data_IF_171900055162
#
_entry.id   IF_171900055162
#
_cell.length_a   1.000
_cell.length_b   1.000
_cell.length_c   1.000
_cell.angle_alpha   90.00
_cell.angle_beta   90.00
_cell.angle_gamma   90.00
#
_symmetry.space_group_name_H-M   'P 1'
#
loop_
_entity.id
_entity.type
_entity.pdbx_description
1 polymer ?
#
# COMPACT_ATOMS: atom_id res chain seq x y z
N UNK A 1 10.52 14.25 11.25
CA UNK A 1 9.71 12.88 11.20
C UNK A 1 9.56 11.92 10.09
N UNK A 2 11.08 11.27 9.67
CA UNK A 2 11.35 10.84 8.74
C UNK A 2 10.82 8.89 8.85
N UNK A 3 10.67 8.71 9.98
CA UNK A 3 10.22 7.15 10.43
C UNK A 3 8.89 6.93 9.96
N UNK A 4 7.70 8.22 10.34
CA UNK A 4 6.61 8.38 9.40
C UNK A 4 6.20 8.02 8.60
N UNK A 5 7.17 9.29 7.34
CA UNK A 5 7.09 9.00 6.33
C UNK A 5 7.89 7.65 5.44
N UNK A 6 9.07 7.20 6.09
CA UNK A 6 9.13 6.02 5.75
C UNK A 6 8.03 4.74 5.65
N UNK A 7 7.84 4.74 6.69
CA UNK A 7 6.27 3.57 7.23
C UNK A 7 5.50 3.67 6.25
N UNK A 8 4.82 5.14 6.02
CA UNK A 8 3.74 4.94 4.96
C UNK A 8 3.98 4.90 3.57
N UNK A 9 5.70 5.29 2.80
CA UNK A 9 5.85 4.49 1.41
C UNK A 9 5.94 3.44 1.62
N UNK A 10 6.69 2.63 2.56
CA UNK A 10 6.22 1.03 2.96
C UNK A 10 5.12 0.32 2.80
N UNK A 11 3.96 1.17 2.86
CA UNK A 11 2.78 0.19 2.71
C UNK A 11 2.63 -1.02 3.65
N UNK A 12 2.56 -1.11 4.94
CA UNK A 12 2.96 -2.25 5.74
C UNK A 12 1.63 -2.40 6.67
N UNK A 13 0.76 -1.86 6.32
CA UNK A 13 -0.52 -1.81 7.36
C UNK A 13 -1.37 -2.91 6.53
N UNK A 14 -2.35 -3.46 7.62
CA UNK A 14 -2.95 -5.01 7.14
C UNK A 14 -4.38 -4.25 6.05
N UNK A 15 -4.25 -3.21 5.93
CA UNK A 15 -5.31 -2.68 4.99
C UNK A 15 -4.30 -2.51 3.69
N UNK A 16 -3.48 -1.93 3.33
CA UNK A 16 -2.44 -2.07 2.64
C UNK A 16 -1.99 -3.32 1.61
N UNK A 17 -1.64 -3.91 2.77
CA UNK A 17 -1.53 -5.69 2.29
C UNK A 17 -2.95 -6.18 1.93
N UNK A 18 -3.90 -5.69 2.12
CA UNK A 18 -5.60 -6.32 1.60
C UNK A 18 -5.56 -5.91 -0.01
N UNK A 19 -5.19 -4.82 0.14
CA UNK A 19 -5.58 -3.84 -1.39
C UNK A 19 -4.40 -4.71 -2.22
N UNK A 20 -2.90 -5.10 -1.56
CA UNK A 20 -2.36 -5.55 -2.91
C UNK A 20 -2.66 -7.00 -2.87
N UNK A 21 -3.85 -7.75 -2.50
CA UNK A 21 -4.27 -8.98 -2.58
C UNK A 21 -3.55 -9.96 -1.81
N UNK A 22 -2.41 -9.28 -0.66
CA UNK A 22 -1.21 -10.11 0.01
C UNK A 22 -1.65 -11.44 1.34
N UNK A 23 -2.58 -10.62 1.71
CA UNK A 23 -3.40 -11.25 2.87
C UNK A 23 -5.35 -11.41 2.24
N UNK A 24 -6.23 -12.54 2.93
CA UNK A 24 -7.16 -12.88 2.52
C UNK A 24 -8.57 -12.08 3.32
N UNK A 25 -7.93 -11.41 4.56
CA UNK A 25 -8.43 -11.10 5.62
C UNK A 25 -7.96 -10.40 7.01
N UNK A 26 -8.54 -9.55 6.74
CA UNK A 26 -8.08 -8.17 8.56
C UNK A 26 -8.91 -9.27 9.78
N UNK A 27 -8.12 -9.44 10.71
CA UNK A 27 -9.33 -9.69 11.72
C UNK A 27 -9.16 -7.71 12.36
N UNK A 28 -10.32 -7.72 13.06
CA UNK A 28 -11.16 -6.18 13.77
C UNK A 28 -9.75 -6.43 14.91
N UNK A 29 -9.46 -5.95 15.87
CA UNK A 29 -9.34 -5.46 16.93
C UNK A 29 -10.28 -5.51 17.74
N UNK A 30 -10.50 -4.85 19.01
CA UNK A 30 -10.96 -5.11 20.06
C UNK A 30 -10.93 -3.70 20.47
N UNK A 31 -11.73 -2.96 21.36
CA UNK A 31 -11.93 -1.45 21.54
C UNK A 31 -10.33 -0.76 22.03
N UNK A 32 -10.22 -1.91 22.80
CA UNK A 32 -9.07 -1.48 24.11
C UNK A 32 -8.12 -2.09 23.53
N UNK A 33 -7.61 -2.44 21.48
CA UNK A 33 -6.70 -3.28 21.27
C UNK A 33 -6.62 -4.55 21.38
N UNK A 34 -5.76 -5.44 21.31
CA UNK A 34 -5.23 -6.65 21.29
C UNK A 34 -4.55 -7.32 22.38
N UNK A 35 -3.81 -6.16 22.87
CA UNK A 35 -3.51 -6.17 23.79
C UNK A 35 -4.22 -5.94 25.38
N UNK A 36 -5.25 -5.03 25.17
CA UNK A 36 -6.25 -4.69 26.28
C UNK A 36 -7.19 -5.70 26.55
N UNK A 37 -7.27 -6.06 25.28
CA UNK A 37 -8.91 -7.69 25.62
C UNK A 37 -8.06 -8.80 24.88
N UNK A 38 -7.20 -9.38 25.26
CA UNK A 38 -6.70 -10.64 24.75
C UNK A 38 -7.69 -11.74 24.40
N UNK A 39 -8.45 -11.82 25.67
CA UNK A 39 -9.78 -12.68 25.48
C UNK A 39 -10.82 -12.57 23.83
N UNK A 40 -10.76 -11.22 23.90
CA UNK A 40 -12.12 -10.90 22.98
C UNK A 40 -10.98 -10.95 21.69
N UNK A 41 -9.85 -10.56 21.56
CA UNK A 41 -8.93 -10.50 20.40
C UNK A 41 -9.40 -12.37 19.80
N UNK A 42 -8.65 -13.14 20.91
CA UNK A 42 -8.77 -14.87 20.62
C UNK A 42 -9.86 -15.11 19.85
N UNK A 43 -11.07 -14.83 20.43
CA UNK A 43 -12.38 -14.94 20.23
C UNK A 43 -12.63 -14.72 19.00
N UNK A 44 -12.19 -13.04 18.32
CA UNK A 44 -12.49 -12.67 17.04
C UNK A 44 -11.23 -13.94 16.11
N UNK A 45 -9.95 -13.93 16.59
CA UNK A 45 -9.29 -15.06 15.43
C UNK A 45 -10.01 -16.32 15.51
N UNK A 46 -10.43 -16.48 16.65
CA UNK A 46 -11.17 -17.99 16.43
C UNK A 46 -12.23 -18.24 15.34
N UNK A 47 -12.98 -17.36 15.85
CA UNK A 47 -14.18 -16.92 14.59
C UNK A 47 -13.72 -17.39 13.29
N UNK A 48 -12.63 -16.38 13.06
CA UNK A 48 -11.96 -15.81 11.25
C UNK A 48 -11.61 -17.23 11.10
N UNK A 49 -10.57 -18.01 12.01
CA UNK A 49 -10.36 -19.06 11.22
C UNK A 49 -11.54 -20.31 11.65
N UNK A 50 -11.93 -20.50 12.05
CA UNK A 50 -12.78 -21.86 12.17
C UNK A 50 -13.85 -21.20 10.77
N UNK A 51 -14.35 -20.38 10.28
CA UNK A 51 -14.35 -19.85 8.95
C UNK A 51 -14.22 -20.34 7.98
N UNK A 52 -12.44 -19.62 7.45
CA UNK A 52 -11.72 -20.10 6.59
C UNK A 52 -11.44 -21.83 6.84
N UNK A 53 -11.03 -22.48 7.51
CA UNK A 53 -10.87 -23.73 7.58
C UNK A 53 -12.29 -24.87 7.07
N UNK A 54 -13.19 -23.91 7.91
CA UNK A 54 -14.25 -24.84 6.90
C UNK A 54 -14.38 -24.66 5.50
N UNK A 55 -14.68 -23.26 4.76
CA UNK A 55 -14.24 -22.86 3.43
C UNK A 55 -13.10 -23.99 2.90
N UNK A 56 -12.35 -24.40 3.51
CA UNK A 56 -11.10 -24.49 2.24
C UNK A 56 -11.40 -26.78 2.86
N UNK A 57 -12.00 -26.81 3.70
CA UNK A 57 -12.25 -28.55 3.88
C UNK A 57 -13.89 -28.59 2.84
N UNK A 58 -14.07 -28.11 2.26
CA UNK A 58 -14.91 -28.25 1.00
C UNK A 58 -14.61 -28.14 -0.52
N UNK A 59 -13.18 -27.38 -0.22
CA UNK A 59 -12.90 -27.53 -1.52
C UNK A 59 -11.85 -28.84 -1.76
N UNK A 60 -11.80 -29.48 -2.77
CA UNK A 60 -10.91 -31.07 -3.27
C UNK A 60 -8.91 -30.09 -3.37
N UNK A 61 -8.15 -31.66 -2.52
CA UNK A 61 -6.87 -30.94 -2.66
C UNK A 61 -6.31 -30.62 -4.28
N UNK A 62 -6.57 -31.35 -5.38
CA UNK A 62 -6.30 -30.48 -6.63
C UNK A 62 -6.64 -29.12 -6.66
N UNK A 63 -7.72 -28.74 -6.23
CA UNK A 63 -7.71 -27.39 -6.73
C UNK A 63 -7.28 -26.43 -5.73
N UNK A 64 -7.17 -26.62 -4.34
CA UNK A 64 -6.55 -25.97 -3.43
C UNK A 64 -4.92 -25.92 -3.67
N UNK A 65 -4.41 -26.58 -4.45
CA UNK A 65 -2.69 -27.00 -4.61
C UNK A 65 -2.77 -25.86 -5.89
N UNK A 66 -3.70 -25.83 -7.06
CA UNK A 66 -4.36 -24.81 -8.23
C UNK A 66 -4.00 -23.08 -7.43
N UNK A 67 -5.22 -23.21 -6.83
CA UNK A 67 -5.60 -21.67 -6.01
C UNK A 67 -3.78 -21.40 -5.17
N UNK A 68 -3.64 -22.21 -4.58
CA UNK A 68 -2.17 -21.45 -3.82
C UNK A 68 -0.87 -21.21 -4.73
N UNK A 69 -0.73 -22.29 -5.60
CA UNK A 69 -0.02 -21.80 -6.65
C UNK A 69 -0.12 -20.18 -7.38
N UNK A 70 -1.85 -20.18 -7.48
CA UNK A 70 -1.89 -18.83 -8.36
C UNK A 70 -2.05 -17.50 -7.33
N UNK A 71 -1.82 -17.96 -6.32
CA UNK A 71 -2.23 -16.87 -5.31
C UNK A 71 -0.86 -16.19 -5.18
N UNK A 72 0.01 -17.29 -4.79
CA UNK A 72 2.09 -17.01 -5.10
C UNK A 72 2.54 -16.34 -6.39
N UNK A 73 2.09 -16.52 -7.33
CA UNK A 73 2.62 -16.55 -8.75
C UNK A 73 2.29 -14.70 -8.66
N UNK A 74 0.79 -14.36 -8.25
CA UNK A 74 0.42 -13.07 -8.18
C UNK A 74 1.06 -12.07 -7.34
N UNK A 75 1.11 -12.32 -6.47
CA UNK A 75 2.31 -11.66 -5.25
C UNK A 75 3.20 -11.54 -5.62
N UNK A 76 3.44 -10.10 -5.88
CA UNK A 76 4.69 -9.30 -6.61
C UNK A 76 4.93 -9.67 -8.16
N UNK A 77 3.99 -9.82 -8.46
CA UNK A 77 3.46 -9.80 -10.05
C UNK A 77 3.13 -7.96 -10.20
N UNK A 78 3.64 -7.38 -11.25
CA UNK A 78 3.78 -5.73 -11.16
C UNK A 78 2.28 -5.92 -11.83
N UNK A 79 1.18 -6.20 -11.51
CA UNK A 79 -0.45 -6.83 -11.67
C UNK A 79 -0.72 -5.38 -11.52
N UNK A 80 -1.69 -5.54 -12.73
CA UNK A 80 -2.57 -4.13 -13.08
C UNK A 80 -2.85 -3.27 -11.81
N UNK A 81 -3.58 -4.32 -10.83
CA UNK A 81 -3.74 -4.00 -9.56
C UNK A 81 -3.40 -3.18 -8.35
N UNK A 82 -1.70 -3.46 -8.08
CA UNK A 82 -0.51 -2.46 -7.63
C UNK A 82 -0.61 -1.40 -8.20
N UNK A 83 -0.38 -1.28 -9.86
CA UNK A 83 -0.54 -0.21 -10.24
C UNK A 83 -1.31 0.86 -10.33
N UNK A 84 -2.48 0.31 -10.19
CA UNK A 84 -3.88 1.07 -10.10
C UNK A 84 -4.31 1.68 -8.54
N UNK A 85 -3.58 0.52 -7.62
CA UNK A 85 -3.56 1.45 -6.27
C UNK A 85 -2.87 2.40 -6.05
N UNK A 86 -1.77 2.53 -6.78
CA UNK A 86 -0.32 3.27 -6.47
C UNK A 86 -1.01 4.61 -7.42
N UNK A 87 -1.47 4.69 -8.81
CA UNK A 87 -2.47 5.33 -9.60
C UNK A 87 -3.49 6.22 -9.18
N UNK A 88 -4.06 5.79 -7.97
CA UNK A 88 -5.18 6.53 -7.77
C UNK A 88 -4.42 8.00 -6.76
N UNK A 89 -3.00 7.54 -6.39
CA UNK A 89 -2.66 8.60 -5.85
C UNK A 89 -1.85 9.33 -7.05
N UNK A 90 -1.26 8.70 -7.92
CA UNK A 90 -0.44 9.30 -8.63
C UNK A 90 -1.31 10.42 -9.97
N UNK A 91 -2.64 9.87 -9.78
CA UNK A 91 -3.84 10.75 -10.23
C UNK A 91 -3.80 12.25 -9.44
N UNK A 92 -4.08 11.93 -8.34
CA UNK A 92 -4.28 13.42 -7.42
C UNK A 92 -2.85 14.29 -7.64
N UNK A 93 -1.62 13.51 -7.89
CA UNK A 93 -0.59 13.97 -8.10
C UNK A 93 -0.38 15.07 -9.65
N UNK A 94 -0.98 14.15 -10.12
CA UNK A 94 -1.07 14.45 -11.67
C UNK A 94 -2.14 16.04 -11.69
N UNK A 95 -3.19 15.85 -10.80
CA UNK A 95 -4.07 16.94 -11.04
C UNK A 95 -3.47 18.19 -10.31
N UNK A 96 -2.56 18.10 -9.21
CA UNK A 96 -1.92 19.34 -8.66
C UNK A 96 -0.84 19.85 -9.67
N UNK A 97 -0.05 18.51 -9.78
CA UNK A 97 0.96 18.68 -11.14
C UNK A 97 0.37 20.07 -12.05
N UNK A 98 -0.50 19.88 -12.84
CA UNK A 98 -1.21 20.21 -14.23
C UNK A 98 -1.32 21.67 -13.30
N UNK A 99 -2.48 21.48 -12.53
CA UNK A 99 -3.03 23.07 -11.73
C UNK A 99 -2.13 23.94 -10.93
N UNK A 100 -0.84 23.29 -10.78
CA UNK A 100 0.71 24.23 -10.44
C UNK A 100 0.66 24.68 -11.77
N UNK A 101 1.07 24.36 -12.89
CA UNK A 101 1.72 24.56 -14.18
C UNK A 101 0.60 25.24 -15.24
N UNK A 102 -0.40 25.03 -14.54
CA UNK A 102 -1.40 26.10 -15.14
C UNK A 102 -1.56 27.46 -14.65
N UNK A 103 -1.84 27.59 -12.94
CA UNK A 103 -1.44 29.13 -12.47
C UNK A 103 0.27 29.68 -12.90
N UNK A 104 1.38 28.79 -12.91
CA UNK A 104 2.64 29.32 -13.26
C UNK A 104 2.55 30.05 -14.69
N UNK A 105 1.42 29.78 -15.55
CA UNK A 105 1.12 29.90 -17.07
C UNK A 105 0.39 31.59 -16.93
N UNK A 106 -0.37 31.36 -15.91
CA UNK A 106 -1.10 32.37 -15.73
C UNK A 106 -0.58 33.55 -14.85
N UNK A 107 0.17 33.41 -13.77
CA UNK A 107 1.30 34.70 -13.13
C UNK A 107 2.02 35.56 -14.19
N UNK A 108 1.60 36.72 -13.81
CA UNK A 108 1.99 37.76 -14.46
C UNK A 108 3.83 37.99 -14.25
N UNK A 109 4.69 37.77 -15.59
CA UNK A 109 6.05 37.66 -15.44
C UNK A 109 6.65 38.78 -14.63
N UNK A 110 6.82 38.89 -13.20
CA UNK A 110 8.11 39.49 -12.91
C UNK A 110 9.21 38.36 -12.54
N UNK A 111 9.90 38.24 -12.91
CA UNK A 111 11.33 38.17 -12.88
C UNK A 111 11.51 36.94 -12.16
N UNK A 112 11.03 35.68 -12.49
CA UNK A 112 11.48 34.66 -12.05
C UNK A 112 12.05 33.37 -12.46
N UNK A 113 12.90 33.45 -13.63
CA UNK A 113 14.02 32.30 -13.94
C UNK A 113 14.03 31.71 -12.91
N UNK A 114 13.59 30.23 -13.37
CA UNK A 114 13.99 29.05 -12.41
C UNK A 114 15.63 28.73 -12.72
N UNK A 115 16.04 28.30 -11.90
CA UNK A 115 17.13 27.51 -12.19
C UNK A 115 17.14 26.65 -12.18
N UNK A 116 17.38 25.69 -12.97
CA UNK A 116 17.08 24.39 -13.52
C UNK A 116 18.78 23.69 -13.02
N UNK A 117 18.73 22.97 -11.54
CA UNK A 117 18.96 21.93 -11.30
C UNK A 117 19.56 20.96 -12.09
N UNK A 118 20.49 20.94 -12.70
CA UNK A 118 21.19 19.86 -13.56
C UNK A 118 21.25 18.36 -12.82
N UNK A 119 20.92 17.04 -13.34
CA UNK A 119 20.90 15.91 -13.06
C UNK A 119 21.81 15.35 -12.30
N UNK A 120 23.46 16.03 -12.61
CA UNK A 120 24.56 15.98 -11.72
C UNK A 120 24.59 16.64 -9.92
N UNK A 121 23.39 17.70 -9.56
CA UNK A 121 23.24 18.13 -8.56
C UNK A 121 21.91 17.66 -8.28
N UNK A 122 21.31 16.46 -8.00
CA UNK A 122 20.15 16.00 -7.46
C UNK A 122 21.26 15.14 -6.24
N UNK A 123 20.37 15.56 -5.05
CA UNK A 123 21.21 14.92 -4.02
C UNK A 123 21.09 13.06 -4.17
N UNK A 124 22.32 12.71 -4.08
CA UNK A 124 22.55 11.42 -3.60
C UNK A 124 21.79 10.73 -2.96
N UNK A 125 20.46 10.15 -3.40
CA UNK A 125 19.75 9.69 -2.57
C UNK A 125 20.23 8.58 -1.51
N UNK A 126 21.21 7.93 -2.01
CA UNK A 126 21.87 6.78 -1.19
C UNK A 126 23.00 7.09 -0.42
N UNK A 127 23.34 7.99 -0.34
CA UNK A 127 24.36 8.56 0.98
C UNK A 127 23.64 9.26 1.87
N UNK A 128 22.00 9.21 1.91
CA UNK A 128 21.81 9.39 3.60
C UNK A 128 21.33 8.58 4.15
N UNK A 129 21.50 7.47 3.94
CA UNK A 129 21.91 6.36 4.85
C UNK A 129 23.16 6.88 5.53
N UNK A 130 23.70 7.86 6.53
CA UNK A 130 24.43 8.15 7.25
C UNK A 130 24.21 9.22 8.00
#
# INVERSE_FOLDING_TARGET
NRASDVARALKLTSIDCMEMEIVDDVVPEPEQGAHGSPVEAARLLKRTLMREISNLSETNNKTLMRRRQKKFRKIGEYGSRFRNALRRETKAWQAGLVAGMRALRQAPEENISPEFIDDEELPDIDNQIN
#
